data_IF_756405588890
#
_entry.id   IF_756405588890
#
_cell.length_a   1.000
_cell.length_b   1.000
_cell.length_c   1.000
_cell.angle_alpha   90.00
_cell.angle_beta   90.00
_cell.angle_gamma   90.00
#
_symmetry.space_group_name_H-M   'P 1'
#
loop_
_entity.id
_entity.type
_entity.pdbx_description
1 polymer ?
#
# COMPACT_ATOMS: atom_id res chain seq x y z
N UNK A 1 -61.33 -17.04 -34.05
CA UNK A 1 -61.16 -17.92 -32.96
C UNK A 1 -60.10 -18.07 -32.73
N UNK A 2 -59.71 -18.04 -31.75
CA UNK A 2 -58.28 -18.18 -30.23
C UNK A 2 -57.14 -18.04 -30.48
N UNK A 3 -56.58 -16.23 -30.09
CA UNK A 3 -56.52 -16.41 -28.93
C UNK A 3 -54.81 -17.36 -28.12
N UNK A 4 -54.26 -16.51 -27.60
CA UNK A 4 -53.10 -17.36 -27.67
C UNK A 4 -51.74 -16.16 -27.13
N UNK A 5 -52.31 -14.89 -26.88
CA UNK A 5 -51.04 -13.99 -25.95
C UNK A 5 -50.78 -14.91 -24.96
N UNK A 6 -49.02 -15.49 -24.50
CA UNK A 6 -48.81 -16.00 -23.29
C UNK A 6 -49.14 -15.02 -22.48
N UNK A 7 -49.29 -15.51 -21.30
CA UNK A 7 -49.31 -14.77 -20.09
C UNK A 7 -48.22 -14.88 -19.59
N UNK A 8 -47.80 -13.73 -19.22
CA UNK A 8 -46.57 -13.55 -18.22
C UNK A 8 -47.24 -13.57 -17.35
N UNK A 9 -46.54 -14.18 -16.76
CA UNK A 9 -46.28 -14.66 -15.03
C UNK A 9 -46.50 -13.61 -14.10
N UNK A 10 -47.42 -12.88 -13.85
CA UNK A 10 -47.68 -11.40 -13.31
C UNK A 10 -47.18 -11.91 -12.10
N UNK A 11 -46.12 -11.75 -11.55
CA UNK A 11 -45.37 -11.68 -10.01
C UNK A 11 -46.10 -10.87 -9.49
N UNK A 12 -46.90 -11.12 -8.50
CA UNK A 12 -47.55 -9.30 -7.61
C UNK A 12 -46.62 -9.42 -6.21
N UNK A 13 -46.54 -8.95 -5.66
CA UNK A 13 -45.69 -8.58 -4.33
C UNK A 13 -46.08 -7.70 -3.94
N UNK A 14 -46.46 -8.12 -2.00
CA UNK A 14 -46.92 -6.91 -1.45
C UNK A 14 -45.52 -5.87 -1.15
N UNK A 15 -45.71 -5.13 -0.62
CA UNK A 15 -44.19 -3.81 0.12
C UNK A 15 -44.08 -4.68 0.20
N UNK A 16 -43.96 -5.55 1.69
CA UNK A 16 -42.31 -5.94 2.70
C UNK A 16 -41.80 -7.18 1.28
N UNK A 17 -42.40 -7.64 0.79
CA UNK A 17 -41.92 -8.68 -0.31
C UNK A 17 -41.26 -8.56 -1.00
N UNK A 18 -41.32 -6.97 -1.90
CA UNK A 18 -41.01 -6.17 -2.45
C UNK A 18 -39.72 -5.18 -2.41
N UNK A 19 -39.50 -5.26 -1.16
CA UNK A 19 -38.51 -4.63 -0.24
C UNK A 19 -37.41 -5.52 0.38
N UNK A 20 -38.03 -6.53 0.45
CA UNK A 20 -36.68 -7.33 0.81
C UNK A 20 -36.00 -7.84 -0.56
N UNK A 21 -36.95 -7.90 -1.56
CA UNK A 21 -36.12 -7.91 -2.76
C UNK A 21 -35.10 -6.99 -3.53
N UNK A 22 -36.01 -6.13 -3.48
CA UNK A 22 -34.99 -4.78 -3.74
C UNK A 22 -34.10 -4.27 -2.72
N UNK A 23 -33.69 -4.97 -1.66
CA UNK A 23 -33.41 -4.41 -0.22
C UNK A 23 -33.25 -2.89 -0.36
N UNK A 24 -34.57 -2.64 0.14
CA UNK A 24 -34.85 -1.24 0.63
C UNK A 24 -36.00 -1.35 1.65
N UNK A 25 -36.59 -0.17 2.30
CA UNK A 25 -37.13 0.09 3.12
C UNK A 25 -38.80 -0.11 2.93
N UNK A 26 -39.54 -0.57 3.17
CA UNK A 26 -40.93 -0.32 2.96
C UNK A 26 -41.65 1.26 2.62
N UNK A 27 -41.00 1.97 3.78
CA UNK A 27 -41.05 3.78 3.14
C UNK A 27 -40.98 4.20 1.63
N UNK A 28 -39.61 3.50 0.72
CA UNK A 28 -38.66 3.82 0.27
C UNK A 28 -40.01 2.86 -1.09
N UNK A 29 -40.26 1.59 -0.81
CA UNK A 29 -40.66 1.50 -1.73
C UNK A 29 -42.80 2.29 -2.30
N UNK A 30 -42.96 2.65 -1.13
CA UNK A 30 -44.10 3.31 -1.07
C UNK A 30 -43.67 4.75 -1.94
N UNK A 31 -42.62 5.51 -1.19
CA UNK A 31 -41.84 6.56 -2.17
C UNK A 31 -41.86 6.54 -3.55
N UNK A 32 -41.37 5.27 -4.09
CA UNK A 32 -40.90 5.15 -5.66
C UNK A 32 -42.42 4.93 -5.74
N UNK A 33 -43.44 4.29 -5.48
CA UNK A 33 -44.52 3.99 -6.02
C UNK A 33 -45.55 5.54 -6.11
N UNK A 34 -45.24 6.36 -5.68
CA UNK A 34 -45.33 7.83 -5.60
C UNK A 34 -45.05 8.57 -6.54
N UNK A 35 -43.65 8.45 -6.64
CA UNK A 35 -43.02 8.51 -7.93
C UNK A 35 -43.72 8.00 -9.16
N UNK A 36 -44.01 6.81 -9.42
CA UNK A 36 -44.87 6.55 -10.72
C UNK A 36 -44.02 5.53 -10.68
N UNK A 37 -42.76 5.14 -10.34
CA UNK A 37 -41.55 3.71 -10.80
C UNK A 37 -42.45 2.89 -10.51
N UNK A 38 -42.81 2.67 -9.29
CA UNK A 38 -43.38 1.60 -9.13
C UNK A 38 -44.89 1.11 -9.07
N UNK A 39 -45.24 0.50 -10.59
CA UNK A 39 -46.87 -0.09 -11.17
C UNK A 39 -47.39 -1.26 -9.72
N UNK A 40 -48.64 -0.28 -9.35
CA UNK A 40 -49.54 -1.17 -8.42
C UNK A 40 -51.02 -1.40 -9.14
N UNK A 41 -50.98 -2.98 -8.84
CA UNK A 41 -51.76 -3.39 -9.31
C UNK A 41 -53.01 -3.76 -8.19
N UNK A 42 -53.39 -2.80 -7.25
CA UNK A 42 -54.00 -2.42 -6.10
C UNK A 42 -53.85 -2.18 -4.79
N UNK A 43 -54.38 -1.83 -3.72
CA UNK A 43 -53.86 -1.71 -2.91
C UNK A 43 -53.12 -2.76 -2.31
N UNK A 44 -51.78 -1.65 -1.89
CA UNK A 44 -50.32 -2.65 -1.50
C UNK A 44 -49.72 -3.84 -2.52
N UNK A 45 -50.09 -3.96 -3.71
CA UNK A 45 -49.78 -4.97 -4.50
C UNK A 45 -49.10 -4.43 -5.86
N UNK A 46 -48.09 -4.72 -6.09
CA UNK A 46 -47.10 -4.09 -7.27
C UNK A 46 -46.26 -5.37 -7.87
N UNK A 47 -46.68 -5.10 -9.44
CA UNK A 47 -46.01 -5.78 -10.74
C UNK A 47 -44.71 -6.04 -10.71
N UNK A 48 -44.00 -7.27 -9.41
CA UNK A 48 -42.66 -7.13 -9.17
C UNK A 48 -41.88 -6.95 -10.21
N UNK A 49 -41.75 -7.86 -11.65
CA UNK A 49 -41.14 -7.91 -12.65
C UNK A 49 -40.55 -6.26 -13.71
N UNK A 50 -41.99 -5.27 -13.35
CA UNK A 50 -41.63 -3.99 -13.85
C UNK A 50 -41.04 -3.22 -12.70
N UNK A 51 -41.14 -3.57 -11.29
CA UNK A 51 -40.98 -2.42 -10.74
C UNK A 51 -39.43 -2.77 -10.58
N UNK A 52 -38.85 -3.92 -10.69
CA UNK A 52 -37.08 -4.54 -10.66
C UNK A 52 -37.00 -3.40 -11.85
N UNK A 53 -37.54 -3.57 -13.46
CA UNK A 53 -37.19 -3.23 -14.56
C UNK A 53 -37.26 -1.45 -14.18
N UNK A 54 -38.04 -0.89 -13.86
CA UNK A 54 -37.95 0.39 -13.63
C UNK A 54 -37.05 0.94 -11.94
N UNK A 55 -36.83 0.45 -11.49
CA UNK A 55 -35.51 0.34 -10.49
C UNK A 55 -34.33 0.11 -11.18
N UNK A 56 -33.94 -0.39 -11.86
CA UNK A 56 -32.71 -0.59 -12.33
C UNK A 56 -32.50 0.26 -13.35
N UNK A 57 -33.58 0.57 -14.34
CA UNK A 57 -33.58 1.97 -15.26
C UNK A 57 -33.66 3.33 -14.63
N UNK A 58 -34.16 3.13 -12.90
CA UNK A 58 -34.03 4.65 -12.07
C UNK A 58 -32.96 4.20 -11.69
N UNK A 59 -31.74 3.49 -11.37
CA UNK A 59 -30.76 3.85 -10.81
C UNK A 59 -29.52 4.28 -12.06
N UNK A 60 -29.47 3.06 -13.33
CA UNK A 60 -29.00 3.58 -14.59
C UNK A 60 -28.98 5.25 -15.23
N UNK A 61 -30.53 5.84 -14.83
CA UNK A 61 -30.44 7.18 -14.99
C UNK A 61 -29.77 8.27 -14.38
N UNK A 62 -29.68 7.78 -12.96
CA UNK A 62 -29.21 8.26 -11.49
C UNK A 62 -27.57 8.10 -11.54
N UNK A 63 -27.03 7.20 -11.90
CA UNK A 63 -25.22 7.29 -12.47
C UNK A 63 -25.09 6.89 -13.94
N UNK A 64 -25.45 8.15 -14.87
CA UNK A 64 -25.36 8.52 -15.71
C UNK A 64 -24.45 7.83 -16.90
N UNK A 65 -24.58 7.17 -17.39
CA UNK A 65 -23.89 6.63 -18.64
C UNK A 65 -22.65 7.71 -18.40
N UNK A 66 -21.46 7.13 -18.17
CA UNK A 66 -19.82 7.72 -17.95
C UNK A 66 -19.37 8.10 -16.88
N UNK A 67 -19.78 8.36 -15.56
CA UNK A 67 -19.72 8.95 -14.58
C UNK A 67 -18.65 8.06 -13.40
N UNK A 68 -17.32 8.15 -13.34
CA UNK A 68 -16.69 8.15 -12.02
C UNK A 68 -17.21 8.33 -10.92
N UNK A 69 -17.61 6.82 -9.96
CA UNK A 69 -17.88 7.58 -8.49
C UNK A 69 -17.08 8.68 -7.73
N UNK A 70 -17.26 9.59 -8.18
CA UNK A 70 -16.86 10.56 -7.45
C UNK A 70 -15.85 10.52 -6.04
N UNK A 71 -17.06 10.31 -5.36
CA UNK A 71 -17.06 9.95 -3.57
C UNK A 71 -16.13 8.81 -3.68
N UNK A 72 -16.40 7.31 -3.91
CA UNK A 72 -15.15 6.71 -4.19
C UNK A 72 -13.73 6.79 -4.97
N UNK A 73 -13.69 8.22 -5.68
CA UNK A 73 -12.40 8.39 -6.52
C UNK A 73 -11.52 9.44 -5.53
N UNK A 74 -11.96 10.00 -4.77
CA UNK A 74 -11.96 10.82 -3.97
C UNK A 74 -11.30 10.44 -2.78
N UNK A 75 -12.37 9.14 -1.91
CA UNK A 75 -11.83 8.32 -0.97
C UNK A 75 -10.29 7.60 -1.50
N UNK A 76 -10.24 6.97 -2.61
CA UNK A 76 -8.99 6.32 -3.02
C UNK A 76 -8.15 7.54 -3.25
N UNK A 77 -8.07 8.50 -3.88
CA UNK A 77 -6.74 9.92 -3.69
C UNK A 77 -6.69 9.62 -2.36
N UNK A 78 -7.59 10.20 -1.49
CA UNK A 78 -6.74 10.88 0.10
C UNK A 78 -6.60 9.47 0.54
N UNK A 79 -6.67 7.97 0.03
CA UNK A 79 -5.71 7.33 0.90
C UNK A 79 -4.62 7.29 0.37
N UNK A 80 -4.35 7.45 -1.06
CA UNK A 80 -3.09 7.59 -1.51
C UNK A 80 -2.21 8.55 -0.76
N UNK A 81 -3.34 10.10 -0.54
CA UNK A 81 -2.32 10.94 -0.31
C UNK A 81 -1.68 10.64 0.88
N UNK A 82 -2.45 10.17 2.12
CA UNK A 82 -2.36 9.62 3.05
C UNK A 82 -0.80 8.66 3.13
N UNK A 83 -1.09 8.15 2.33
CA UNK A 83 0.08 6.99 2.29
C UNK A 83 1.30 7.74 1.61
N UNK A 84 1.49 8.16 0.59
CA UNK A 84 2.63 9.39 0.44
C UNK A 84 2.71 10.06 1.60
N UNK A 85 2.65 10.72 2.39
CA UNK A 85 2.42 11.37 3.83
C UNK A 85 3.30 10.86 4.84
N UNK A 86 2.79 9.46 4.65
CA UNK A 86 3.34 8.93 5.74
C UNK A 86 4.69 8.47 4.82
N UNK A 87 4.67 8.00 3.82
CA UNK A 87 6.24 7.60 3.51
C UNK A 87 7.35 8.30 3.62
N UNK A 88 6.45 9.72 3.01
CA UNK A 88 7.89 11.22 3.13
C UNK A 88 8.05 11.27 4.68
N UNK A 89 7.05 11.23 5.38
CA UNK A 89 7.58 11.43 7.33
C UNK A 89 8.64 10.03 7.08
N UNK A 90 8.65 8.92 6.93
CA UNK A 90 9.78 7.53 7.51
C UNK A 90 10.78 8.11 6.13
N UNK A 91 10.77 8.57 5.23
CA UNK A 91 11.98 9.20 4.95
C UNK A 91 12.75 10.27 5.71
N UNK A 92 11.98 11.34 5.87
CA UNK A 92 12.36 12.15 6.67
C UNK A 92 12.63 11.63 8.12
N UNK A 93 12.44 10.56 9.28
CA UNK A 93 12.83 9.86 10.26
C UNK A 93 14.37 8.65 9.68
N UNK A 94 14.32 8.75 8.35
CA UNK A 94 15.69 8.03 8.04
C UNK A 94 14.92 6.50 8.25
N UNK A 95 14.06 5.96 8.63
CA UNK A 95 13.46 4.72 8.27
C UNK A 95 13.59 4.09 7.08
N UNK A 96 13.50 4.69 5.98
CA UNK A 96 13.45 4.24 4.50
C UNK A 96 14.75 5.08 3.66
N UNK A 97 15.10 4.16 2.81
CA UNK A 97 16.65 4.36 1.71
C UNK A 97 16.20 4.59 0.66
N UNK A 98 16.45 5.17 -0.41
CA UNK A 98 16.56 5.16 -2.09
C UNK A 98 17.51 4.27 -1.72
N UNK A 99 17.28 3.53 -3.00
CA UNK A 99 17.98 2.31 -3.38
C UNK A 99 19.55 2.19 -3.98
N UNK A 100 19.45 3.81 -4.82
CA UNK A 100 20.86 4.35 -5.12
C UNK A 100 21.85 4.83 -4.07
N UNK A 101 21.05 5.11 -2.36
CA UNK A 101 22.20 5.52 -1.49
C UNK A 101 22.22 4.33 -0.83
N UNK A 102 22.05 3.06 -0.89
CA UNK A 102 21.79 1.91 -0.46
C UNK A 102 22.77 1.31 -1.31
N UNK A 103 23.00 1.13 -2.79
CA UNK A 103 23.83 0.71 -3.59
C UNK A 103 25.21 1.13 -3.20
N UNK A 104 25.17 2.64 -3.34
CA UNK A 104 26.45 3.40 -3.02
C UNK A 104 27.41 3.54 -1.51
N UNK A 105 26.86 3.19 -0.82
CA UNK A 105 27.25 2.97 0.52
C UNK A 105 27.76 1.69 0.55
N UNK A 106 26.95 0.18 -0.12
CA UNK A 106 26.91 -0.93 0.08
C UNK A 106 28.30 -1.22 -1.28
N UNK A 107 28.81 -0.60 -1.83
CA UNK A 107 29.58 -0.49 -2.90
C UNK A 107 30.94 -0.16 -2.11
N UNK A 108 30.96 0.72 -1.50
CA UNK A 108 31.55 1.40 -1.14
C UNK A 108 32.55 0.65 0.16
N UNK A 109 31.44 0.02 0.84
CA UNK A 109 32.06 -1.10 1.73
C UNK A 109 32.75 -2.34 1.14
N UNK A 110 32.35 -2.83 0.15
CA UNK A 110 32.82 -3.97 -0.31
C UNK A 110 33.91 -3.47 -0.90
N UNK A 111 34.26 -2.61 -1.65
CA UNK A 111 35.35 -1.99 -2.32
C UNK A 111 36.80 -1.74 -1.22
N UNK A 112 36.46 -1.33 -0.35
CA UNK A 112 37.01 -1.54 0.60
C UNK A 112 37.39 -2.77 1.25
N UNK A 113 36.84 -3.25 1.49
CA UNK A 113 36.87 -4.59 2.17
C UNK A 113 37.73 -5.34 1.16
N UNK A 114 37.14 -5.32 -0.14
CA UNK A 114 38.01 -6.04 -1.15
C UNK A 114 39.50 -5.68 -1.34
N UNK A 115 39.70 -4.20 -1.17
CA UNK A 115 40.92 -3.73 -1.00
C UNK A 115 41.92 -4.18 -0.25
N UNK A 116 41.54 -4.47 0.87
CA UNK A 116 42.43 -4.58 2.68
C UNK A 116 42.36 -6.10 2.17
N UNK A 117 41.52 -6.94 1.66
CA UNK A 117 41.58 -8.56 1.72
C UNK A 117 43.04 -8.56 0.90
N UNK A 118 42.77 -8.60 -0.34
CA UNK A 118 44.07 -8.03 -1.53
C UNK A 118 45.02 -7.44 -1.14
N UNK A 119 45.50 -7.03 0.05
CA UNK A 119 46.76 -6.28 0.36
C UNK A 119 47.30 -6.97 1.55
N UNK A 120 46.22 -7.93 1.96
CA UNK A 120 46.67 -8.93 3.37
C UNK A 120 47.66 -9.87 3.08
N UNK A 121 47.92 -10.25 1.54
CA UNK A 121 49.19 -11.34 1.70
C UNK A 121 50.50 -10.45 1.61
N UNK A 122 50.50 -9.07 0.92
CA UNK A 122 51.87 -8.36 0.99
C UNK A 122 51.97 -8.10 2.35
N UNK A 123 50.69 -7.27 3.32
CA UNK A 123 51.07 -6.76 4.29
C UNK A 123 52.00 -7.79 5.52
N UNK A 124 51.41 -9.09 5.61
CA UNK A 124 51.55 -10.70 5.75
C UNK A 124 52.68 -11.44 5.54
N UNK A 125 52.99 -11.78 4.36
CA UNK A 125 53.65 -12.81 4.40
C UNK A 125 55.47 -12.15 4.44
N UNK A 126 56.24 -10.78 4.60
CA UNK A 126 57.24 -10.13 5.39
C UNK A 126 57.32 -10.73 6.96
N UNK A 127 55.96 -10.43 7.26
CA UNK A 127 55.91 -10.90 8.78
C UNK A 127 55.70 -12.16 9.69
N UNK A 128 55.36 -12.88 8.60
CA UNK A 128 55.81 -14.85 8.75
C UNK A 128 57.37 -15.43 7.81
N UNK A 129 57.84 -13.97 7.76
CA UNK A 129 59.25 -14.83 7.60
C UNK A 129 60.30 -15.02 8.96
N UNK A 130 60.96 -16.37 8.78
CA UNK A 130 61.15 -16.94 9.95
C UNK A 130 60.18 -17.29 11.25
N UNK A 131 58.90 -17.48 11.14
CA UNK A 131 58.31 -18.26 11.68
C UNK A 131 57.72 -19.78 11.98
N UNK A 132 58.22 -20.81 12.90
CA UNK A 132 57.86 -22.11 12.59
C UNK A 132 56.78 -22.81 13.07
N UNK A 133 56.00 -22.00 14.30
CA UNK A 133 55.32 -22.63 14.86
C UNK A 133 53.73 -22.22 13.68
N UNK A 134 53.22 -23.23 13.35
CA UNK A 134 51.61 -23.13 13.35
C UNK A 134 50.66 -22.37 13.84
N UNK A 135 50.81 -22.51 15.69
CA UNK A 135 49.83 -21.56 16.19
C UNK A 135 49.89 -20.00 15.95
N UNK A 136 51.31 -19.77 16.18
CA UNK A 136 51.65 -18.23 15.62
C UNK A 136 51.66 -17.74 14.10
N UNK A 137 51.45 -18.11 13.38
CA UNK A 137 51.01 -18.19 12.13
C UNK A 137 49.23 -18.63 11.96
N UNK A 138 48.88 -19.08 12.42
CA UNK A 138 47.36 -19.10 12.32
C UNK A 138 46.79 -17.75 13.13
N UNK A 139 47.08 -17.47 14.19
CA UNK A 139 46.88 -16.52 15.40
C UNK A 139 47.19 -14.65 14.45
N UNK A 140 48.45 -14.79 13.48
CA UNK A 140 48.39 -13.63 13.03
C UNK A 140 47.49 -13.16 11.79
N UNK A 141 47.29 -14.48 11.13
CA UNK A 141 46.13 -14.88 10.20
C UNK A 141 44.74 -14.38 10.12
N UNK A 142 44.94 -15.02 11.66
CA UNK A 142 43.34 -14.98 12.13
C UNK A 142 42.75 -13.31 12.68
N UNK A 143 43.91 -12.85 13.14
CA UNK A 143 43.82 -11.46 13.57
C UNK A 143 43.53 -10.20 12.18
N UNK A 144 44.24 -10.53 11.10
CA UNK A 144 44.71 -9.50 10.33
C UNK A 144 42.91 -10.19 9.44
N UNK A 145 42.92 -10.94 9.23
CA UNK A 145 41.44 -11.66 8.71
C UNK A 145 40.53 -10.82 9.81
N UNK A 146 40.38 -11.06 10.81
CA UNK A 146 39.10 -10.71 12.04
C UNK A 146 39.23 -8.69 11.80
N UNK A 147 40.50 -8.23 11.45
CA UNK A 147 40.59 -6.94 11.51
C UNK A 147 39.56 -6.72 10.00
N UNK A 148 40.04 -7.36 9.07
CA UNK A 148 39.04 -7.01 8.05
C UNK A 148 37.31 -7.15 7.70
N UNK A 149 36.92 -8.15 8.72
CA UNK A 149 35.59 -8.34 8.93
C UNK A 149 35.27 -7.41 9.65
N UNK A 150 36.05 -6.43 10.12
CA UNK A 150 35.37 -5.90 12.20
C UNK A 150 34.98 -4.15 10.84
N UNK A 151 35.48 -3.85 9.72
CA UNK A 151 34.83 -2.85 9.49
C UNK A 151 34.18 -2.88 8.50
N UNK A 152 33.94 -4.23 7.93
CA UNK A 152 32.73 -4.34 7.48
C UNK A 152 31.45 -4.97 8.13
N UNK A 153 31.62 -4.50 8.99
CA UNK A 153 30.60 -4.84 10.46
C UNK A 153 30.20 -3.40 10.61
N UNK A 154 31.22 -2.21 10.68
CA UNK A 154 30.67 -1.01 11.51
C UNK A 154 29.65 -0.58 10.22
N UNK A 155 28.29 -0.76 10.66
CA UNK A 155 26.96 -0.43 10.01
C UNK A 155 27.08 0.51 10.71
N UNK A 156 27.03 1.98 10.45
CA UNK A 156 26.62 3.37 10.66
C UNK A 156 25.18 3.78 9.91
N UNK A 157 24.13 3.99 10.17
CA UNK A 157 22.99 4.25 10.08
C UNK A 157 22.95 6.10 9.58
N UNK A 158 23.80 7.14 10.38
CA UNK A 158 23.87 8.56 10.12
C UNK A 158 24.92 8.65 8.71
N UNK A 159 25.77 7.26 8.01
CA UNK A 159 26.15 7.34 6.65
C UNK A 159 25.31 7.56 5.51
N UNK A 160 23.71 7.08 5.81
CA UNK A 160 22.88 6.76 4.72
C UNK A 160 22.33 8.50 5.26
N UNK A 161 22.32 9.10 5.65
CA UNK A 161 21.57 10.31 6.13
C UNK A 161 22.62 11.45 5.76
N UNK A 162 23.78 11.68 5.92
CA UNK A 162 24.89 12.62 5.17
C UNK A 162 24.52 13.00 3.96
N UNK A 163 23.99 11.97 2.99
CA UNK A 163 23.83 12.25 1.67
C UNK A 163 21.97 12.43 1.17
N UNK A 164 20.90 12.20 2.16
CA UNK A 164 19.98 12.00 1.59
C UNK A 164 19.94 14.04 2.29
N UNK A 165 18.75 14.12 0.98
CA UNK A 165 18.36 15.66 0.78
C UNK A 165 17.18 15.86 1.58
N UNK A 166 16.84 14.66 1.93
CA UNK A 166 15.52 14.68 2.73
C UNK A 166 15.18 14.36 4.04
N UNK A 167 16.54 13.87 4.38
CA UNK A 167 16.63 14.14 5.99
C UNK A 167 16.17 14.77 6.75
N UNK A 168 15.71 15.21 7.83
CA UNK A 168 15.06 16.01 8.79
C UNK A 168 15.25 15.80 10.11
N UNK A 169 16.50 15.94 11.06
CA UNK A 169 16.40 15.45 12.30
C UNK A 169 15.46 16.31 13.07
N UNK A 170 14.24 15.75 13.17
CA UNK A 170 13.15 15.78 14.10
C UNK A 170 13.45 16.33 15.96
N UNK A 171 14.43 15.42 16.26
CA UNK A 171 14.96 15.48 17.43
C UNK A 171 15.59 16.59 17.77
N UNK A 172 16.36 17.50 16.88
CA UNK A 172 17.27 18.81 17.31
C UNK A 172 15.97 20.31 17.13
N UNK A 173 14.86 20.22 16.81
CA UNK A 173 13.93 21.14 16.79
C UNK A 173 12.90 21.08 17.54
N UNK A 174 12.72 20.35 18.44
CA UNK A 174 11.94 20.39 19.76
C UNK A 174 12.60 21.20 21.16
N UNK A 175 14.05 21.23 20.83
CA UNK A 175 14.54 22.41 21.93
C UNK A 175 14.33 23.74 22.04
N UNK A 176 14.06 24.08 20.61
CA UNK A 176 14.23 25.35 20.55
C UNK A 176 12.75 26.25 20.88
N UNK A 177 11.76 25.61 21.16
CA UNK A 177 10.23 26.20 21.66
C UNK A 177 9.93 26.27 22.92
N UNK A 178 10.84 25.95 23.87
CA UNK A 178 10.84 26.49 25.29
C UNK A 178 12.10 27.22 25.93
N UNK A 179 12.25 29.04 25.16
CA UNK A 179 12.65 29.97 25.79
C UNK A 179 11.75 31.06 25.81
#
# INVERSE_FOLDING_TARGET
MSNGKSKESEMVLNATQLSEMLDLTTRRVQQLAEEGLFPKVGRGKYLAIECVKNYINFLQSKTGDGDVNLDLERALHERVKRQKTEMQLAVMKGEMHRSEDVEYVMNDMIAAFRSRILSLPSKVAPRLIGKKEIPAILELLTTEVREALYELSEYSAPVFYQRSKEYVDLDEDDEEAET
#
